data_IF_116807986311
#
_entry.id   IF_116807986311
#
_cell.length_a   1.000
_cell.length_b   1.000
_cell.length_c   1.000
_cell.angle_alpha   90.00
_cell.angle_beta   90.00
_cell.angle_gamma   90.00
#
_symmetry.space_group_name_H-M   'P 1'
#
loop_
_entity.id
_entity.type
_entity.pdbx_description
1 polymer ?
#
# COMPACT_ATOMS: atom_id res chain seq x y z
N UNK A 1 -34.83 -21.22 -11.59
CA UNK A 1 -35.08 -20.69 -12.74
C UNK A 1 -36.54 -20.39 -13.36
N UNK A 2 -37.16 -20.98 -13.08
CA UNK A 2 -39.06 -20.84 -13.77
C UNK A 2 -39.13 -20.50 -12.78
N UNK A 3 -39.50 -20.43 -11.35
CA UNK A 3 -40.17 -19.28 -10.18
C UNK A 3 -39.45 -17.50 -10.57
N UNK A 4 -38.65 -17.56 -10.49
CA UNK A 4 -38.07 -15.94 -11.29
C UNK A 4 -38.46 -15.34 -12.41
N UNK A 5 -39.16 -16.58 -13.39
CA UNK A 5 -39.36 -15.97 -14.59
C UNK A 5 -41.09 -16.08 -14.52
N UNK A 6 -41.41 -16.87 -13.86
CA UNK A 6 -43.13 -16.85 -14.01
C UNK A 6 -43.18 -15.36 -12.55
N UNK A 7 -42.54 -14.83 -11.49
CA UNK A 7 -42.43 -13.91 -10.97
C UNK A 7 -42.21 -12.49 -11.77
N UNK A 8 -41.30 -12.38 -12.66
CA UNK A 8 -41.48 -11.43 -13.52
C UNK A 8 -42.38 -11.40 -14.44
N UNK A 9 -43.26 -12.40 -15.02
CA UNK A 9 -44.26 -12.43 -16.12
C UNK A 9 -45.16 -11.55 -15.33
N UNK A 10 -46.26 -12.37 -14.03
CA UNK A 10 -47.02 -11.68 -13.47
C UNK A 10 -46.50 -10.40 -13.07
N UNK A 11 -45.47 -9.41 -12.85
CA UNK A 11 -44.52 -8.38 -12.41
C UNK A 11 -45.04 -7.97 -13.50
N UNK A 12 -45.05 -7.94 -14.63
CA UNK A 12 -45.24 -7.11 -16.32
C UNK A 12 -46.68 -7.25 -16.54
N UNK A 13 -47.23 -8.50 -16.40
CA UNK A 13 -48.65 -8.01 -16.21
C UNK A 13 -49.33 -7.57 -15.52
N UNK A 14 -49.28 -7.34 -14.32
CA UNK A 14 -49.52 -6.27 -12.99
C UNK A 14 -49.10 -4.81 -13.30
N UNK A 15 -47.98 -4.53 -14.59
CA UNK A 15 -48.01 -3.37 -15.21
C UNK A 15 -48.48 -3.03 -16.10
N UNK A 16 -49.15 -4.17 -17.12
CA UNK A 16 -49.59 -3.52 -18.00
C UNK A 16 -51.34 -3.61 -17.80
N UNK A 17 -52.25 -4.53 -16.43
CA UNK A 17 -53.03 -3.72 -16.30
C UNK A 17 -53.60 -2.63 -15.29
N UNK A 18 -52.08 -1.62 -14.93
CA UNK A 18 -52.71 0.17 -14.69
C UNK A 18 -52.52 0.12 -13.15
N UNK A 19 -52.14 -1.35 -12.23
CA UNK A 19 -52.34 -1.40 -10.57
C UNK A 19 -51.22 -1.42 -9.98
N UNK A 20 -49.80 -1.61 -11.05
CA UNK A 20 -48.54 -1.32 -10.56
C UNK A 20 -47.83 -0.81 -10.97
N UNK A 21 -48.11 0.25 -11.70
CA UNK A 21 -47.21 1.45 -12.31
C UNK A 21 -47.37 2.82 -11.26
N UNK A 22 -48.76 3.00 -10.69
CA UNK A 22 -48.56 4.10 -9.60
C UNK A 22 -47.93 3.45 -8.36
N UNK A 23 -47.56 2.17 -8.14
CA UNK A 23 -46.69 1.92 -6.82
C UNK A 23 -45.60 1.69 -7.33
N UNK A 24 -44.79 1.56 -8.57
CA UNK A 24 -43.61 1.63 -8.69
C UNK A 24 -42.97 3.33 -9.21
N UNK A 25 -44.04 4.29 -9.87
CA UNK A 25 -44.08 5.54 -9.86
C UNK A 25 -43.42 6.12 -8.52
N UNK A 26 -44.80 5.60 -7.54
CA UNK A 26 -44.49 6.02 -5.90
C UNK A 26 -42.92 5.52 -5.74
N UNK A 27 -42.25 4.76 -5.91
CA UNK A 27 -41.12 3.98 -5.67
C UNK A 27 -39.78 4.66 -6.51
N UNK A 28 -40.26 5.34 -7.38
CA UNK A 28 -39.38 5.81 -8.27
C UNK A 28 -39.40 6.89 -8.14
N UNK A 29 -40.69 7.99 -7.75
CA UNK A 29 -40.67 9.43 -6.99
C UNK A 29 -39.59 9.13 -5.32
N UNK A 30 -39.70 8.31 -4.75
CA UNK A 30 -39.27 8.53 -3.47
C UNK A 30 -37.89 8.07 -3.77
N UNK A 31 -37.50 7.60 -4.80
CA UNK A 31 -35.61 6.95 -5.23
C UNK A 31 -35.27 8.36 -5.58
N UNK A 32 -35.90 9.14 -6.78
CA UNK A 32 -35.38 10.30 -6.99
C UNK A 32 -35.33 11.42 -6.28
N UNK A 33 -36.16 11.67 -5.51
CA UNK A 33 -36.56 12.60 -4.62
C UNK A 33 -35.52 12.53 -3.54
N UNK A 34 -34.74 11.06 -3.38
CA UNK A 34 -34.00 10.47 -2.02
C UNK A 34 -32.35 11.07 -3.03
N UNK A 35 -32.41 10.73 -3.71
CA UNK A 35 -30.77 11.14 -5.16
C UNK A 35 -30.95 11.95 -4.96
N UNK A 36 -32.35 13.21 -5.22
CA UNK A 36 -31.69 14.75 -5.82
C UNK A 36 -31.22 15.11 -4.03
N UNK A 37 -31.99 14.82 -2.85
CA UNK A 37 -31.39 15.47 -2.22
C UNK A 37 -30.00 14.79 -1.75
N UNK A 38 -29.35 13.89 -1.64
CA UNK A 38 -28.43 13.23 -1.65
C UNK A 38 -27.54 14.04 -2.05
N UNK A 39 -27.99 14.01 -3.26
CA UNK A 39 -27.24 14.98 -4.93
C UNK A 39 -26.74 16.43 -3.82
N UNK A 40 -28.03 17.27 -3.73
CA UNK A 40 -28.01 18.45 -2.61
C UNK A 40 -27.10 18.66 -1.60
N UNK A 41 -27.07 17.56 -0.92
CA UNK A 41 -25.71 17.48 0.26
C UNK A 41 -24.81 17.49 0.06
N UNK A 42 -24.41 16.70 -1.22
CA UNK A 42 -22.69 16.82 -1.89
C UNK A 42 -22.57 18.13 -2.62
N UNK A 43 -23.79 18.59 -3.26
CA UNK A 43 -23.05 20.16 -3.88
C UNK A 43 -22.53 20.60 -2.88
N UNK A 44 -23.74 21.05 -2.05
CA UNK A 44 -23.63 21.74 -1.01
C UNK A 44 -22.17 22.11 0.21
N UNK A 45 -21.74 20.64 0.12
CA UNK A 45 -20.74 20.04 0.99
C UNK A 45 -19.31 20.48 -0.01
N UNK A 46 -19.61 20.33 -1.04
CA UNK A 46 -18.25 20.58 -2.52
C UNK A 46 -18.13 22.25 -2.10
N UNK A 47 -19.55 23.11 -2.03
CA UNK A 47 -19.19 24.68 -1.65
C UNK A 47 -18.83 24.86 -0.45
N UNK A 48 -18.85 24.27 0.38
CA UNK A 48 -18.14 24.70 1.69
C UNK A 48 -17.01 24.36 2.22
N UNK A 49 -16.48 23.39 1.00
CA UNK A 49 -15.56 22.61 1.16
C UNK A 49 -14.33 22.99 -0.20
N UNK A 50 -14.17 24.05 -0.46
CA UNK A 50 -14.10 24.19 -2.17
C UNK A 50 -12.25 23.42 -2.36
N UNK A 51 -11.44 23.46 -1.42
CA UNK A 51 -10.17 23.16 -0.92
C UNK A 51 -10.08 21.59 -1.29
N UNK A 52 -9.01 21.65 -2.12
CA UNK A 52 -8.72 19.46 -2.48
C UNK A 52 -7.88 19.00 -1.04
N UNK A 53 -8.41 18.03 -0.43
CA UNK A 53 -6.97 17.50 0.41
C UNK A 53 -5.75 16.85 -0.41
N UNK A 54 -4.72 17.40 -0.34
CA UNK A 54 -3.86 17.37 -1.13
C UNK A 54 -3.14 15.63 -0.11
N UNK A 55 -2.78 14.73 -0.87
CA UNK A 55 -1.87 13.24 -0.89
C UNK A 55 -0.23 13.91 -0.93
N UNK A 56 0.52 13.45 -0.31
CA UNK A 56 1.60 13.13 -0.75
C UNK A 56 2.43 13.94 -2.01
N UNK A 57 1.54 12.72 -2.79
CA UNK A 57 1.95 12.70 -4.24
C UNK A 57 1.23 13.98 -5.06
N UNK A 58 0.74 14.48 -5.01
CA UNK A 58 -0.21 15.22 -5.07
C UNK A 58 -1.78 15.15 -5.66
N UNK A 59 -2.18 13.94 -5.95
CA UNK A 59 -3.19 13.32 -5.81
C UNK A 59 -4.27 13.73 -4.65
N UNK A 60 -5.31 13.94 -4.86
CA UNK A 60 -6.87 14.38 -4.20
C UNK A 60 -6.93 13.24 -3.26
N UNK A 61 -7.28 13.21 -1.89
CA UNK A 61 -7.75 12.23 -1.01
C UNK A 61 -9.25 12.17 -0.93
N UNK A 62 -9.72 11.13 -0.69
CA UNK A 62 -10.85 11.22 -0.75
C UNK A 62 -11.40 11.54 0.53
N UNK A 63 -12.38 12.80 0.67
CA UNK A 63 -12.90 12.80 1.98
C UNK A 63 -14.66 12.30 2.13
N UNK A 64 -14.29 12.06 3.05
CA UNK A 64 -16.25 11.67 3.45
C UNK A 64 -16.86 12.37 3.70
N UNK A 65 -17.86 13.16 3.26
CA UNK A 65 -18.72 14.51 3.76
C UNK A 65 -19.25 14.18 5.54
N UNK A 66 -19.43 12.83 6.01
CA UNK A 66 -19.44 13.05 7.51
C UNK A 66 -18.81 12.80 8.55
N UNK A 67 -16.98 12.78 7.63
CA UNK A 67 -16.02 12.54 8.63
C UNK A 67 -15.10 13.34 7.59
N UNK A 68 -14.61 14.45 6.97
CA UNK A 68 -13.84 14.64 6.13
C UNK A 68 -12.29 14.72 6.43
N UNK A 69 -11.94 14.33 7.52
CA UNK A 69 -10.44 14.46 7.84
C UNK A 69 -9.86 12.76 7.75
N UNK A 70 -11.05 11.83 7.73
CA UNK A 70 -11.23 10.00 7.80
C UNK A 70 -10.12 10.16 6.58
N UNK A 71 -9.77 8.79 6.45
CA UNK A 71 -9.29 8.11 5.44
C UNK A 71 -9.23 6.84 4.74
N UNK A 72 -9.25 6.44 3.51
CA UNK A 72 -9.59 5.23 3.57
C UNK A 72 -8.77 3.98 3.74
N UNK A 73 -8.33 3.01 4.46
CA UNK A 73 -8.11 2.29 5.07
C UNK A 73 -7.89 0.93 4.16
N UNK A 74 -6.72 0.02 3.47
CA UNK A 74 -6.86 -0.57 3.14
C UNK A 74 -6.72 -1.95 4.24
N UNK A 75 -7.45 -2.90 4.93
CA UNK A 75 -7.76 -4.22 5.53
C UNK A 75 -7.40 -5.15 4.63
N UNK A 76 -7.45 -6.26 5.21
CA UNK A 76 -7.20 -7.73 5.02
C UNK A 76 -9.26 -8.32 4.49
N UNK A 77 -9.79 -7.52 5.00
CA UNK A 77 -11.43 -7.62 4.61
C UNK A 77 -11.81 -6.48 3.38
N UNK A 78 -11.21 -6.01 3.05
CA UNK A 78 -11.07 -4.45 2.35
C UNK A 78 -10.50 -3.27 2.40
N UNK A 79 -11.36 -2.27 2.43
CA UNK A 79 -11.12 -1.03 2.76
C UNK A 79 -12.48 -0.61 3.74
N UNK A 80 -11.98 -0.02 4.69
CA UNK A 80 -12.78 0.88 5.61
C UNK A 80 -12.46 2.63 5.72
N UNK A 81 -13.49 3.14 6.06
CA UNK A 81 -12.82 4.58 6.37
C UNK A 81 -12.17 4.52 7.93
N UNK A 82 -11.68 5.59 8.21
CA UNK A 82 -11.05 5.74 9.48
C UNK A 82 -10.02 6.56 9.38
N UNK A 83 -8.77 6.08 10.38
CA UNK A 83 -7.83 6.49 10.81
C UNK A 83 -6.83 6.04 11.40
N UNK A 84 -5.57 5.84 10.80
CA UNK A 84 -4.51 5.18 11.19
C UNK A 84 -3.91 5.45 12.43
N UNK A 85 -3.93 4.66 13.63
CA UNK A 85 -3.69 4.90 14.86
C UNK A 85 -1.70 4.57 14.82
N UNK A 86 -0.93 5.37 15.49
CA UNK A 86 0.61 5.06 15.27
C UNK A 86 0.81 5.62 17.00
N UNK A 87 1.60 4.07 17.64
CA UNK A 87 2.19 4.63 18.80
C UNK A 87 3.89 3.95 18.52
N UNK A 88 4.81 4.78 19.42
CA UNK A 88 5.83 4.27 19.42
C UNK A 88 6.00 4.08 20.70
N UNK A 89 6.84 2.46 20.89
CA UNK A 89 7.32 2.08 22.51
C UNK A 89 7.98 1.84 22.57
N UNK A 90 8.79 1.88 24.08
CA UNK A 90 9.46 1.55 24.43
C UNK A 90 9.96 0.30 24.72
N UNK A 91 11.29 -0.54 23.76
CA UNK A 91 11.17 -1.98 24.26
C UNK A 91 11.39 -2.78 25.63
N UNK A 92 11.88 -2.32 26.09
CA UNK A 92 12.27 -2.65 27.97
C UNK A 92 11.04 -2.62 28.37
N UNK A 93 9.85 -1.47 29.02
CA UNK A 93 8.82 -1.56 29.89
C UNK A 93 7.77 -1.67 29.19
N UNK A 94 7.66 -1.88 27.47
CA UNK A 94 5.70 -1.79 26.65
C UNK A 94 5.57 -0.28 27.19
N UNK A 95 6.28 0.92 27.23
CA UNK A 95 5.80 1.96 27.26
C UNK A 95 5.24 2.34 26.65
N UNK A 96 4.39 3.56 25.97
CA UNK A 96 4.43 4.30 24.77
C UNK A 96 4.70 5.77 25.10
N UNK A 97 5.85 5.66 24.10
CA UNK A 97 5.81 7.25 24.20
C UNK A 97 5.72 8.37 23.78
N UNK A 98 4.85 7.87 22.39
CA UNK A 98 4.32 8.61 21.67
C UNK A 98 3.60 7.89 21.17
N UNK A 99 1.81 8.73 20.51
CA UNK A 99 0.58 8.40 20.36
C UNK A 99 -0.03 9.48 19.53
N UNK A 100 -0.06 8.62 18.39
CA UNK A 100 -1.14 9.46 17.55
C UNK A 100 -1.81 9.30 16.48
N UNK A 101 -3.03 9.56 16.00
CA UNK A 101 -3.96 9.02 15.29
C UNK A 101 -4.11 10.36 13.77
N UNK A 102 -4.57 9.75 12.63
CA UNK A 102 -4.07 10.35 11.26
C UNK A 102 -5.01 10.04 10.61
N UNK A 103 -5.41 10.79 9.96
CA UNK A 103 -6.28 10.64 8.57
C UNK A 103 -6.15 10.09 7.24
N UNK A 104 -4.36 9.38 7.17
CA UNK A 104 -3.98 8.99 6.26
C UNK A 104 -4.57 7.59 5.86
N UNK A 105 -3.85 6.62 4.75
CA UNK A 105 -3.81 5.49 4.71
C UNK A 105 -2.50 5.05 4.08
N UNK A 106 -1.67 6.13 4.47
CA UNK A 106 -0.09 5.86 3.85
C UNK A 106 0.69 6.07 5.04
N UNK A 107 0.94 5.25 5.68
CA UNK A 107 2.21 4.84 7.25
C UNK A 107 3.01 5.30 6.67
N UNK A 108 3.56 5.76 5.28
CA UNK A 108 5.27 5.99 5.01
C UNK A 108 5.35 7.63 5.34
N UNK A 109 3.96 8.10 5.25
CA UNK A 109 4.21 9.60 5.71
C UNK A 109 4.37 9.77 6.67
N UNK A 110 3.97 8.82 8.24
CA UNK A 110 3.89 9.39 9.51
C UNK A 110 5.16 9.22 9.82
N UNK A 111 6.29 8.27 9.56
CA UNK A 111 7.03 7.92 10.19
C UNK A 111 8.32 9.05 10.68
N UNK A 112 8.32 10.37 10.10
CA UNK A 112 9.21 11.38 10.45
C UNK A 112 9.02 12.17 11.31
N UNK A 113 7.33 12.66 11.00
CA UNK A 113 6.86 13.25 12.13
C UNK A 113 7.12 13.02 13.19
N UNK A 114 6.36 11.56 13.57
CA UNK A 114 6.23 10.67 14.76
C UNK A 114 7.33 10.75 15.56
N UNK A 115 8.62 10.38 15.02
CA UNK A 115 10.07 10.15 15.25
C UNK A 115 10.46 11.62 16.24
N UNK A 116 10.37 12.58 14.79
CA UNK A 116 10.48 14.55 15.60
C UNK A 116 9.61 14.26 16.92
N UNK A 117 8.13 14.12 16.89
CA UNK A 117 7.43 14.23 18.20
C UNK A 117 8.14 13.20 19.49
N UNK A 118 8.58 12.48 19.06
CA UNK A 118 9.45 11.43 20.11
C UNK A 118 11.20 11.39 20.28
N UNK A 119 11.21 12.95 19.65
CA UNK A 119 12.86 13.27 19.41
C UNK A 119 13.59 13.03 20.84
N UNK A 120 12.91 13.93 22.61
CA UNK A 120 13.23 14.14 23.09
C UNK A 120 13.53 12.74 24.14
N UNK A 121 12.86 11.36 23.90
CA UNK A 121 12.81 10.49 24.18
C UNK A 121 14.16 9.66 23.65
N UNK A 122 14.95 10.38 23.04
CA UNK A 122 15.64 9.13 22.26
C UNK A 122 17.13 9.47 22.24
N UNK A 123 18.31 8.84 22.30
CA UNK A 123 19.79 8.99 22.24
C UNK A 123 20.06 8.62 20.82
N UNK A 124 21.45 8.72 20.87
CA UNK A 124 22.11 8.06 19.89
C UNK A 124 22.60 7.05 19.85
N UNK A 125 22.30 6.18 20.70
CA UNK A 125 22.28 4.59 20.86
C UNK A 125 20.78 4.10 20.20
N UNK A 126 20.07 4.69 20.60
CA UNK A 126 18.10 4.17 20.52
C UNK A 126 17.92 4.21 18.87
N UNK A 127 17.88 1.93 18.80
CA UNK A 127 17.50 1.57 17.96
C UNK A 127 15.78 1.73 17.25
N UNK A 128 15.42 2.49 16.41
CA UNK A 128 14.20 2.57 15.63
C UNK A 128 14.09 0.86 14.93
N UNK A 129 12.19 0.77 15.55
CA UNK A 129 12.52 -0.54 14.39
C UNK A 129 10.72 -0.74 14.22
N UNK A 130 10.57 -0.43 13.01
CA UNK A 130 9.32 -0.34 11.77
C UNK A 130 8.86 -0.74 11.23
N UNK A 131 7.38 -1.42 11.41
CA UNK A 131 6.78 -2.53 10.10
C UNK A 131 7.13 -1.96 8.59
N UNK A 132 6.55 -2.66 7.50
CA UNK A 132 6.67 -2.21 5.93
C UNK A 132 5.81 -1.76 5.46
N UNK A 133 4.99 -0.86 6.57
CA UNK A 133 4.05 0.29 5.87
C UNK A 133 4.72 1.29 5.89
N UNK A 134 5.75 1.18 6.64
CA UNK A 134 6.66 2.61 7.25
C UNK A 134 7.62 3.01 6.07
N UNK A 135 8.00 1.83 5.24
CA UNK A 135 9.08 1.50 4.39
C UNK A 135 8.81 2.29 3.25
N UNK A 136 9.97 3.58 2.74
CA UNK A 136 10.33 3.76 1.43
C UNK A 136 11.40 4.64 1.54
N UNK A 137 11.86 4.83 -0.26
CA UNK A 137 13.29 5.17 -0.23
C UNK A 137 13.19 6.34 0.35
N UNK A 138 12.52 7.59 0.17
CA UNK A 138 12.50 8.71 1.12
C UNK A 138 12.60 8.39 2.20
N UNK A 139 11.88 7.96 3.12
CA UNK A 139 11.80 7.97 4.33
C UNK A 139 13.72 7.01 4.99
N UNK A 140 14.09 6.46 4.43
CA UNK A 140 15.20 5.47 4.42
C UNK A 140 16.72 6.78 4.15
N UNK A 141 16.46 7.41 3.18
CA UNK A 141 17.58 8.63 2.70
C UNK A 141 16.98 9.32 4.06
N UNK A 142 15.99 10.05 4.42
CA UNK A 142 15.84 10.94 5.11
C UNK A 142 16.37 10.63 6.87
N UNK A 143 16.03 9.15 7.15
CA UNK A 143 16.76 8.26 8.38
C UNK A 143 18.01 8.69 8.32
N UNK A 144 18.79 7.84 7.06
CA UNK A 144 20.09 8.41 6.94
C UNK A 144 20.93 10.15 6.85
N UNK A 145 20.50 10.86 6.65
CA UNK A 145 20.76 12.02 6.55
C UNK A 145 20.68 12.67 8.11
N UNK A 146 19.46 12.04 8.85
CA UNK A 146 19.59 12.77 10.16
C UNK A 146 20.47 11.74 11.18
N UNK A 147 20.96 10.91 10.45
CA UNK A 147 21.92 9.87 11.46
C UNK A 147 20.62 8.87 12.57
N UNK A 148 19.74 8.76 12.29
CA UNK A 148 18.83 8.03 13.14
C UNK A 148 18.92 6.56 12.47
N UNK A 149 19.30 5.62 13.98
CA UNK A 149 19.45 4.47 13.46
C UNK A 149 17.84 3.84 13.48
N UNK A 150 17.82 2.81 12.36
CA UNK A 150 16.49 2.15 12.24
C UNK A 150 16.50 0.69 11.47
N UNK A 151 15.80 -0.32 11.38
CA UNK A 151 15.10 -1.36 10.61
C UNK A 151 13.75 -1.07 10.36
N UNK A 152 13.60 -1.02 9.01
CA UNK A 152 12.42 -0.95 8.74
C UNK A 152 12.39 -2.08 7.70
N UNK A 153 11.11 -3.17 7.56
CA UNK A 153 11.75 -4.29 6.66
C UNK A 153 10.72 -3.34 5.12
N UNK A 154 11.09 -4.22 4.35
CA UNK A 154 10.55 -4.74 3.00
C UNK A 154 8.95 -5.56 2.99
N UNK A 155 8.03 -5.00 2.35
CA UNK A 155 7.10 -5.99 1.68
C UNK A 155 7.62 -7.22 1.53
N UNK A 156 8.93 -7.75 1.11
CA UNK A 156 9.37 -9.00 0.68
C UNK A 156 10.36 -9.78 2.02
N UNK A 157 10.23 -8.85 3.46
CA UNK A 157 11.45 -9.42 4.15
C UNK A 157 10.79 -11.30 4.79
N UNK A 158 9.68 -11.13 4.55
CA UNK A 158 9.24 -12.56 4.54
C UNK A 158 9.78 -13.71 4.13
N UNK A 159 9.88 -13.31 2.86
CA UNK A 159 9.40 -14.17 1.52
C UNK A 159 11.61 -14.68 1.64
N UNK A 160 12.31 -13.98 2.03
CA UNK A 160 13.79 -13.61 2.02
C UNK A 160 14.40 -14.86 3.59
N UNK A 161 13.51 -14.77 4.48
CA UNK A 161 13.37 -15.53 5.93
C UNK A 161 12.92 -16.81 5.58
N UNK A 162 14.19 -17.96 6.04
CA UNK A 162 13.78 -19.27 6.14
C UNK A 162 13.18 -19.61 7.10
N UNK A 163 12.98 -19.21 8.09
CA UNK A 163 11.52 -19.70 9.19
C UNK A 163 10.22 -19.53 8.65
N UNK A 164 10.06 -18.52 7.71
CA UNK A 164 9.03 -18.52 7.30
C UNK A 164 8.39 -19.17 5.62
N UNK A 165 10.04 -20.26 5.41
CA UNK A 165 9.52 -21.15 3.75
C UNK A 165 8.47 -21.75 4.21
N UNK A 166 8.10 -22.41 5.07
CA UNK A 166 7.04 -23.13 5.49
C UNK A 166 5.51 -23.07 5.69
N UNK A 167 5.58 -21.20 5.91
CA UNK A 167 4.88 -20.53 6.90
C UNK A 167 3.40 -20.57 5.52
N UNK A 168 3.55 -21.34 4.80
CA UNK A 168 2.33 -21.47 3.10
C UNK A 168 1.96 -22.92 3.52
N UNK A 169 2.63 -23.56 3.89
CA UNK A 169 1.63 -25.32 4.63
C UNK A 169 0.77 -24.64 5.84
N UNK A 170 0.44 -24.01 6.59
CA UNK A 170 -0.37 -23.71 7.54
C UNK A 170 -1.52 -22.83 7.00
N UNK A 171 -1.85 -22.22 5.87
CA UNK A 171 -2.86 -21.83 5.45
C UNK A 171 -3.67 -22.72 4.51
N UNK A 172 -4.47 -23.40 5.34
CA UNK A 172 -5.65 -24.21 5.02
C UNK A 172 -6.57 -23.36 3.99
N UNK A 173 -5.89 -22.94 2.64
CA UNK A 173 -6.71 -22.76 1.09
C UNK A 173 -7.85 -23.32 1.38
N UNK A 174 -8.85 -22.30 1.26
CA UNK A 174 -10.27 -23.23 0.62
C UNK A 174 -9.96 -23.85 -0.71
N UNK A 175 -10.70 -24.88 -1.08
CA UNK A 175 -10.90 -25.49 -2.58
C UNK A 175 -10.50 -24.43 -3.14
N UNK A 176 -9.43 -24.41 -4.37
CA UNK A 176 -9.06 -23.37 -5.08
C UNK A 176 -10.57 -23.93 -5.94
N UNK A 177 -11.17 -22.65 -6.20
CA UNK A 177 -12.33 -22.11 -7.07
C UNK A 177 -11.55 -22.60 -8.56
N UNK A 178 -10.67 -22.61 -8.93
CA UNK A 178 -9.66 -22.47 -10.43
C UNK A 178 -8.69 -23.71 -10.35
N UNK A 179 -8.51 -24.37 -11.37
CA UNK A 179 -7.12 -25.26 -11.41
C UNK A 179 -5.83 -24.10 -11.12
N UNK A 180 -5.03 -24.26 -10.15
CA UNK A 180 -3.39 -23.17 -10.16
C UNK A 180 -2.37 -24.49 -10.77
N UNK A 181 -2.78 -25.24 -11.79
CA UNK A 181 -1.28 -26.36 -12.32
C UNK A 181 -0.71 -25.29 -12.99
N UNK A 182 0.31 -25.56 -12.72
CA UNK A 182 1.23 -24.88 -13.41
C UNK A 182 1.52 -24.89 -15.25
N UNK A 183 0.64 -23.69 -15.31
CA UNK A 183 0.69 -23.57 -16.76
C UNK A 183 2.06 -23.69 -17.48
N UNK A 184 1.98 -24.23 -19.00
CA UNK A 184 3.07 -24.49 -19.59
C UNK A 184 4.10 -23.27 -19.50
N UNK A 185 5.81 -23.54 -19.47
CA UNK A 185 6.48 -22.40 -19.03
C UNK A 185 6.25 -21.71 -20.77
N UNK A 186 5.74 -20.23 -20.73
CA UNK A 186 5.76 -19.14 -21.94
C UNK A 186 7.20 -19.53 -22.72
N UNK A 187 7.08 -19.56 -24.04
CA UNK A 187 8.72 -19.61 -24.65
C UNK A 187 9.29 -17.86 -24.43
N UNK A 188 10.60 -18.33 -24.31
CA UNK A 188 11.80 -17.39 -24.09
C UNK A 188 11.55 -15.86 -24.61
N UNK A 189 11.08 -14.84 -24.37
CA UNK A 189 11.14 -13.56 -25.30
C UNK A 189 12.45 -12.92 -25.04
N UNK A 190 12.86 -12.22 -26.17
CA UNK A 190 14.12 -11.73 -26.31
C UNK A 190 14.27 -10.67 -25.29
N UNK A 191 15.32 -10.45 -24.07
CA UNK A 191 15.60 -9.59 -22.94
C UNK A 191 16.18 -8.29 -23.30
N UNK A 192 17.27 -8.48 -22.51
CA UNK A 192 18.30 -7.11 -22.78
C UNK A 192 19.48 -7.69 -23.27
N UNK A 193 20.16 -8.65 -23.15
CA UNK A 193 20.92 -9.14 -23.00
C UNK A 193 21.10 -9.52 -24.42
N UNK A 194 19.90 -9.53 -25.29
CA UNK A 194 19.78 -9.94 -27.14
C UNK A 194 20.08 -8.89 -27.74
N UNK A 195 20.20 -7.71 -27.39
CA UNK A 195 20.53 -5.92 -27.99
C UNK A 195 22.14 -5.64 -27.60
N UNK A 196 22.63 -4.84 -28.67
CA UNK A 196 23.71 -4.95 -28.73
C UNK A 196 23.87 -3.37 -28.30
N UNK A 197 24.64 -2.74 -27.34
CA UNK A 197 24.59 -1.79 -27.34
C UNK A 197 25.91 -0.69 -27.73
N UNK A 198 26.04 -0.23 -28.26
CA UNK A 198 27.10 1.27 -29.23
C UNK A 198 27.69 1.41 -28.05
N UNK A 199 29.23 1.28 -27.93
CA UNK A 199 30.24 1.90 -26.85
C UNK A 199 29.73 3.25 -26.19
N UNK A 200 29.26 3.80 -26.81
CA UNK A 200 28.79 5.42 -27.00
C UNK A 200 27.53 5.37 -26.09
N UNK A 201 26.85 4.22 -25.93
CA UNK A 201 25.74 3.97 -25.43
C UNK A 201 24.65 5.15 -26.17
N UNK A 202 25.23 5.51 -27.15
CA UNK A 202 23.43 6.63 -28.07
C UNK A 202 22.87 5.59 -28.52
N UNK A 203 22.96 4.74 -29.08
CA UNK A 203 21.61 3.75 -29.73
C UNK A 203 22.24 2.08 -29.42
N UNK A 204 21.43 1.29 -29.35
CA UNK A 204 21.15 -0.39 -29.68
C UNK A 204 20.76 -1.02 -30.93
N UNK A 205 21.26 -1.77 -30.86
CA UNK A 205 20.55 -2.42 -32.11
C UNK A 205 20.00 -4.12 -31.56
N UNK A 206 18.83 -4.11 -32.03
CA UNK A 206 17.89 -5.27 -31.85
C UNK A 206 18.46 -6.34 -33.22
N UNK A 207 17.85 -7.86 -32.22
CA UNK A 207 18.17 -9.23 -32.88
C UNK A 207 17.76 -8.75 -34.76
N UNK A 208 16.79 -8.29 -34.80
CA UNK A 208 16.62 -7.77 -36.31
C UNK A 208 17.26 -6.99 -37.30
N UNK A 209 18.19 -6.34 -36.66
CA UNK A 209 19.45 -5.60 -36.59
C UNK A 209 18.74 -4.41 -36.62
N UNK A 210 17.70 -4.10 -36.32
CA UNK A 210 17.03 -2.53 -36.27
C UNK A 210 17.92 -1.57 -35.24
N UNK A 211 18.10 -0.47 -35.81
CA UNK A 211 18.63 0.74 -34.67
C UNK A 211 17.54 0.86 -33.58
N UNK A 212 17.71 1.26 -32.64
CA UNK A 212 16.64 1.98 -31.22
C UNK A 212 17.57 3.23 -30.63
N UNK A 213 16.73 4.22 -31.12
CA UNK A 213 17.35 5.10 -30.32
C UNK A 213 17.18 5.20 -28.87
N UNK A 214 17.89 5.97 -28.11
CA UNK A 214 17.45 6.09 -26.47
C UNK A 214 16.44 7.26 -26.07
N UNK A 215 15.92 6.63 -25.08
CA UNK A 215 14.48 6.69 -24.80
C UNK A 215 14.16 7.62 -23.36
N UNK A 216 14.24 9.01 -23.13
CA UNK A 216 13.92 9.70 -22.01
C UNK A 216 15.59 9.21 -20.93
N UNK A 217 14.99 9.73 -20.15
CA UNK A 217 16.77 10.24 -18.97
C UNK A 217 17.02 8.60 -18.23
N UNK A 218 18.17 8.52 -17.80
CA UNK A 218 18.33 6.99 -17.40
C UNK A 218 18.17 6.93 -15.71
N UNK A 219 17.44 5.51 -15.53
CA UNK A 219 16.53 5.08 -14.27
C UNK A 219 17.40 4.21 -14.14
N UNK A 220 16.99 3.40 -12.49
CA UNK A 220 17.91 2.63 -11.85
C UNK A 220 16.73 1.54 -12.07
N UNK A 221 16.85 0.24 -12.31
CA UNK A 221 16.19 -1.11 -12.40
C UNK A 221 17.10 -1.59 -11.55
N UNK A 222 16.46 -2.48 -10.33
CA UNK A 222 17.13 -3.56 -9.56
C UNK A 222 18.41 -3.26 -8.96
N UNK A 223 18.35 -2.17 -8.59
CA UNK A 223 20.30 -1.80 -8.08
C UNK A 223 21.02 -1.72 -9.61
N UNK A 224 21.12 -1.52 -10.51
CA UNK A 224 21.42 -0.95 -11.83
C UNK A 224 21.50 0.26 -12.39
N UNK A 225 22.22 1.01 -12.74
CA UNK A 225 22.02 2.17 -14.14
C UNK A 225 21.49 1.53 -14.99
N UNK A 226 20.26 2.05 -15.69
CA UNK A 226 19.78 1.38 -16.67
C UNK A 226 19.59 2.46 -17.73
N UNK A 227 20.15 2.20 -18.86
CA UNK A 227 19.12 2.90 -20.30
C UNK A 227 18.02 2.07 -20.79
N UNK A 228 17.30 2.91 -21.34
CA UNK A 228 16.35 3.17 -22.44
C UNK A 228 16.43 3.31 -23.67
N UNK A 229 15.64 2.17 -24.08
CA UNK A 229 16.37 2.23 -25.94
C UNK A 229 14.38 2.19 -26.16
N UNK A 230 14.72 2.68 -27.74
CA UNK A 230 13.04 2.27 -27.91
C UNK A 230 12.92 2.34 -29.53
N UNK A 231 12.44 1.32 -29.96
CA UNK A 231 12.73 1.29 -31.31
C UNK A 231 11.70 2.21 -32.74
N UNK A 232 11.87 2.24 -33.32
CA UNK A 232 11.13 2.73 -34.16
C UNK A 232 10.00 2.42 -34.68
N UNK A 233 8.33 3.05 -34.95
CA UNK A 233 7.42 2.02 -35.10
C UNK A 233 7.07 1.23 -36.09
N UNK A 234 7.60 1.66 -37.18
CA UNK A 234 7.81 1.24 -38.55
C UNK A 234 8.73 -0.26 -38.63
N UNK A 235 9.49 -0.36 -37.86
CA UNK A 235 10.70 -0.94 -37.75
C UNK A 235 10.01 -2.46 -37.02
N UNK A 236 9.33 -2.06 -36.38
CA UNK A 236 8.59 -2.91 -35.76
C UNK A 236 7.19 -3.95 -35.90
N UNK A 237 6.37 -3.43 -36.78
CA UNK A 237 5.44 -3.47 -37.78
C UNK A 237 5.71 -4.80 -37.98
N UNK A 238 6.31 -5.20 -39.73
CA UNK A 238 6.38 -5.95 -40.23
C UNK A 238 8.02 -6.93 -39.71
N UNK A 239 7.76 -6.80 -38.45
CA UNK A 239 9.12 -7.38 -38.07
C UNK A 239 8.95 -8.50 -37.90
N UNK A 240 9.91 -10.09 -39.03
CA UNK A 240 9.79 -11.21 -38.73
C UNK A 240 9.77 -11.83 -37.29
N UNK A 241 10.80 -11.07 -36.79
CA UNK A 241 10.96 -11.32 -34.88
C UNK A 241 9.17 -10.86 -34.00
N UNK A 242 8.85 -10.13 -34.51
CA UNK A 242 7.41 -9.38 -33.47
C UNK A 242 7.42 -10.16 -32.48
N UNK A 243 7.07 -11.81 -32.72
CA UNK A 243 6.03 -12.70 -31.81
C UNK A 243 7.13 -13.05 -30.72
N UNK A 244 8.21 -13.10 -31.16
CA UNK A 244 9.27 -13.38 -30.03
C UNK A 244 9.87 -12.40 -29.20
N UNK A 245 9.81 -10.93 -29.64
CA UNK A 245 10.27 -9.43 -29.74
C UNK A 245 8.93 -9.23 -28.57
N UNK A 246 7.78 -9.16 -28.71
CA UNK A 246 6.71 -8.32 -27.82
C UNK A 246 5.90 -9.37 -27.07
N UNK A 247 6.00 -8.75 -25.61
CA UNK A 247 5.14 -9.76 -24.74
C UNK A 247 3.46 -9.90 -25.19
N UNK A 248 2.43 -8.74 -26.13
CA UNK A 248 1.61 -8.68 -26.94
C UNK A 248 1.74 -7.89 -28.22
N UNK A 249 2.05 -8.64 -29.15
CA UNK A 249 2.33 -8.55 -29.90
C UNK A 249 1.30 -7.25 -30.78
N UNK A 250 -0.29 -8.36 -30.69
CA UNK A 250 -0.97 -7.52 -31.36
C UNK A 250 -1.25 -5.89 -31.12
N UNK A 251 -1.12 -5.68 -29.81
CA UNK A 251 -1.16 -4.24 -29.11
C UNK A 251 -0.18 -3.53 -29.20
N UNK A 252 0.90 -4.28 -28.85
CA UNK A 252 2.25 -3.08 -28.62
C UNK A 252 3.23 -2.43 -29.93
N UNK A 253 3.30 -1.17 -30.09
CA UNK A 253 3.29 -1.10 -31.39
C UNK A 253 4.89 -1.39 -31.65
N UNK A 254 5.74 -0.67 -30.40
CA UNK A 254 7.50 -0.80 -30.69
C UNK A 254 7.76 -1.36 -29.47
N UNK A 255 9.16 -2.00 -29.14
CA UNK A 255 9.74 -2.32 -28.20
C UNK A 255 10.42 -1.44 -27.83
N UNK A 256 10.30 -1.74 -26.60
CA UNK A 256 11.31 -1.17 -25.51
C UNK A 256 12.08 -1.85 -24.83
N UNK A 257 13.14 -1.56 -24.63
CA UNK A 257 13.85 -2.22 -23.85
C UNK A 257 15.16 -1.17 -22.96
N UNK A 258 15.37 -1.43 -21.54
CA UNK A 258 16.20 -1.23 -21.26
C UNK A 258 17.67 -2.36 -20.24
N UNK A 259 18.62 -1.33 -20.91
CA UNK A 259 19.73 -2.44 -20.67
C UNK A 259 20.48 -1.65 -19.48
N UNK A 260 20.90 -3.08 -18.66
CA UNK A 260 21.81 -2.50 -17.19
C UNK A 260 22.74 -2.32 -17.96
N UNK A 261 23.70 -1.40 -17.13
CA UNK A 261 24.98 -0.69 -17.48
C UNK A 261 25.70 -0.94 -16.13
N UNK A 262 26.05 -0.27 -15.37
CA UNK A 262 26.78 -0.32 -14.29
C UNK A 262 26.10 -0.61 -12.79
N UNK A 263 26.85 -1.14 -11.98
CA UNK A 263 25.89 -0.93 -10.78
C UNK A 263 25.60 0.26 -10.00
N UNK A 264 24.54 0.73 -10.01
CA UNK A 264 24.08 1.67 -9.51
C UNK A 264 24.42 2.04 -8.17
N UNK A 265 24.98 2.91 -7.51
CA UNK A 265 24.59 3.29 -6.13
C UNK A 265 23.67 2.73 -5.10
N UNK A 266 24.20 1.69 -4.53
CA UNK A 266 23.45 1.44 -3.66
C UNK A 266 22.15 2.15 -3.06
N UNK A 267 20.46 1.81 -3.08
CA UNK A 267 19.87 2.46 -2.65
C UNK A 267 19.74 2.20 -1.00
N UNK A 268 19.35 3.44 -0.33
CA UNK A 268 18.96 3.18 0.67
C UNK A 268 18.29 1.87 1.20
N UNK A 269 16.88 1.54 0.14
CA UNK A 269 16.14 -0.27 0.30
C UNK A 269 17.08 -1.00 0.45
N UNK A 270 18.22 -1.35 -0.34
CA UNK A 270 18.92 -2.24 -0.37
C UNK A 270 20.31 -2.42 0.94
N UNK A 271 20.27 -1.42 1.11
CA UNK A 271 21.11 -1.71 2.60
C UNK A 271 20.85 -1.78 3.80
N UNK A 272 19.14 -1.32 3.41
CA UNK A 272 18.34 -1.60 4.98
C UNK A 272 17.93 -3.01 4.71
N UNK A 273 17.41 -3.65 3.38
CA UNK A 273 17.61 -5.22 3.07
C UNK A 273 18.76 -5.92 3.63
N UNK A 274 20.13 -5.80 3.45
CA UNK A 274 21.26 -6.23 4.03
C UNK A 274 21.32 -6.11 5.68
N UNK A 275 21.21 -5.14 6.20
CA UNK A 275 20.88 -4.73 7.74
C UNK A 275 19.69 -5.81 8.21
N UNK A 276 18.79 -5.69 7.70
CA UNK A 276 17.47 -6.53 8.54
C UNK A 276 18.22 -8.16 8.36
N UNK A 277 18.30 -8.14 6.78
CA UNK A 277 18.28 -10.16 6.63
C UNK A 277 19.85 -10.24 7.49
N UNK A 278 20.93 -9.67 7.77
CA UNK A 278 21.84 -10.22 8.90
C UNK A 278 20.99 -11.12 9.91
N UNK A 279 22.12 -11.48 10.76
CA UNK A 279 21.82 -12.51 11.72
C UNK A 279 21.84 -11.03 13.14
N UNK A 280 22.50 -10.32 13.31
CA UNK A 280 21.43 -8.85 13.97
C UNK A 280 20.65 -8.35 14.00
N UNK A 281 20.96 -8.01 12.37
CA UNK A 281 19.03 -7.61 12.28
C UNK A 281 17.69 -8.14 12.46
N UNK A 282 18.35 -9.46 12.32
CA UNK A 282 16.93 -10.29 12.23
C UNK A 282 16.20 -10.82 14.07
N UNK A 283 17.63 -10.62 14.62
CA UNK A 283 17.56 -10.87 16.18
C UNK A 283 16.60 -9.44 16.34
N UNK A 284 17.35 -8.09 16.36
CA UNK A 284 16.62 -6.89 17.14
C UNK A 284 15.56 -6.47 16.21
N UNK A 285 15.34 -7.03 15.18
CA UNK A 285 14.09 -6.40 14.35
C UNK A 285 12.91 -7.70 14.77
N UNK A 286 13.08 -8.87 15.68
CA UNK A 286 12.25 -9.79 15.49
C UNK A 286 11.74 -9.10 17.45
N UNK A 287 12.61 -8.70 17.86
CA UNK A 287 11.78 -8.05 19.40
C UNK A 287 10.60 -7.54 19.39
N UNK A 288 10.38 -6.62 18.21
CA UNK A 288 8.82 -6.18 17.51
C UNK A 288 7.85 -6.80 18.14
N UNK A 289 7.54 -8.23 18.14
CA UNK A 289 6.24 -9.09 18.59
C UNK A 289 6.33 -8.97 19.81
N UNK A 290 7.63 -9.25 20.89
CA UNK A 290 7.47 -9.35 22.29
C UNK A 290 7.01 -7.33 22.58
N UNK A 291 7.49 -6.34 21.76
CA UNK A 291 7.48 -4.63 22.39
C UNK A 291 5.66 -4.50 21.82
N UNK A 292 5.49 -4.16 20.19
CA UNK A 292 4.64 -3.16 20.40
C UNK A 292 3.36 -4.24 19.82
N UNK A 293 3.41 -5.61 19.63
CA UNK A 293 2.34 -6.12 19.99
C UNK A 293 1.43 -6.22 20.40
N UNK A 294 2.14 -6.84 21.54
CA UNK A 294 1.25 -6.96 23.04
C UNK A 294 0.84 -5.64 23.73
N UNK A 295 1.24 -4.20 23.20
CA UNK A 295 0.70 -3.11 23.71
C UNK A 295 -0.67 -2.83 22.64
N UNK A 296 -0.67 -3.15 21.30
CA UNK A 296 -1.60 -2.84 20.62
C UNK A 296 -2.87 -4.57 20.80
N UNK A 297 -2.68 -5.29 21.23
CA UNK A 297 -3.40 -6.49 21.29
C UNK A 297 -4.18 -6.10 23.27
N UNK A 298 -3.40 -5.53 24.10
CA UNK A 298 -4.32 -4.95 24.87
C UNK A 298 -5.20 -4.06 24.65
N UNK A 299 -4.64 -3.03 23.80
CA UNK A 299 -5.00 -1.88 23.76
C UNK A 299 -6.86 -2.25 22.75
N UNK A 300 -6.48 -3.11 21.85
CA UNK A 300 -7.42 -3.83 21.28
C UNK A 300 -8.33 -4.36 21.72
N UNK A 301 -7.63 -5.76 22.49
CA UNK A 301 -8.58 -6.76 23.09
C UNK A 301 -8.95 -6.86 24.41
N UNK A 302 -7.92 -6.39 25.34
CA UNK A 302 -8.70 -6.37 26.49
C UNK A 302 -9.27 -5.05 26.93
N UNK A 303 -8.79 -3.75 25.94
CA UNK A 303 -9.77 -2.65 26.49
C UNK A 303 -10.67 -2.20 25.49
N UNK A 304 -10.53 -3.20 24.69
CA UNK A 304 -12.01 -3.13 23.61
C UNK A 304 -12.25 -2.16 22.30
N UNK A 305 -10.84 -1.60 22.68
CA UNK A 305 -10.22 -0.24 20.86
C UNK A 305 -10.32 -0.70 20.15
N UNK A 306 -11.51 -1.65 19.35
CA UNK A 306 -11.51 -2.37 17.94
C UNK A 306 -11.39 -0.85 16.64
N UNK A 307 -12.37 0.12 17.10
CA UNK A 307 -12.75 1.19 16.43
C UNK A 307 -12.83 2.09 17.37
N UNK A 308 -12.19 3.92 16.66
CA UNK A 308 -12.72 4.86 17.08
C UNK A 308 -13.76 5.29 17.11
N UNK A 309 -14.58 5.81 18.02
CA UNK A 309 -15.75 6.38 18.06
C UNK A 309 -16.43 7.49 17.85
N UNK A 310 -15.29 8.64 17.80
CA UNK A 310 -15.53 9.46 17.42
C UNK A 310 -15.00 10.02 16.20
N UNK A 311 -15.35 11.43 15.35
CA UNK A 311 -15.33 12.16 14.39
C UNK A 311 -14.65 13.11 14.08
N UNK A 312 -13.67 13.22 13.44
CA UNK A 312 -12.95 14.60 13.38
C UNK A 312 -11.73 14.18 14.14
N UNK A 313 -10.07 14.66 13.31
CA UNK A 313 -8.88 14.35 13.77
C UNK A 313 -8.33 14.56 15.03
N UNK A 314 -8.93 15.68 15.60
CA UNK A 314 -8.25 16.24 17.04
C UNK A 314 -9.13 15.21 17.83
N UNK A 315 -10.44 14.84 18.02
CA UNK A 315 -11.12 13.89 18.76
C UNK A 315 -10.46 12.39 18.86
N UNK A 316 -10.42 11.95 17.40
CA UNK A 316 -9.66 10.91 17.08
C UNK A 316 -8.56 10.36 17.92
N UNK A 317 -7.67 11.53 17.75
CA UNK A 317 -6.24 11.48 18.34
C UNK A 317 -6.70 11.30 19.82
N UNK A 318 -7.10 12.64 20.13
CA UNK A 318 -7.42 12.64 21.73
C UNK A 318 -8.32 10.85 22.34
N UNK A 319 -8.70 10.36 21.60
CA UNK A 319 -9.23 9.07 22.29
C UNK A 319 -8.69 8.40 22.21
N UNK A 320 -7.49 8.24 21.18
CA UNK A 320 -5.90 7.15 20.99
C UNK A 320 -4.89 7.56 22.19
N UNK A 321 -4.86 8.77 22.23
CA UNK A 321 -3.79 9.34 23.04
C UNK A 321 -4.61 8.80 24.94
N UNK A 322 -5.63 8.93 25.08
CA UNK A 322 -6.22 8.49 26.49
C UNK A 322 -6.22 7.33 26.51
N UNK A 323 -6.39 6.36 25.35
CA UNK A 323 -6.14 4.90 25.35
C UNK A 323 -4.83 4.27 25.72
N UNK A 324 -3.99 5.19 25.31
CA UNK A 324 -2.61 4.94 25.24
C UNK A 324 -1.66 5.18 26.59
N UNK A 325 -2.43 6.47 27.83
CA UNK A 325 -2.33 6.85 28.75
C UNK A 325 -2.94 5.60 29.78
N UNK A 326 -4.36 5.49 29.69
CA UNK A 326 -4.75 3.65 30.38
C UNK A 326 -3.75 2.57 30.11
N UNK A 327 -3.06 2.64 29.18
CA UNK A 327 -2.43 1.27 28.76
C UNK A 327 -1.06 1.52 29.55
N UNK A 328 -0.19 3.04 29.64
CA UNK A 328 0.82 3.17 30.25
C UNK A 328 0.76 3.14 32.16
N UNK A 329 -0.37 3.68 32.47
CA UNK A 329 -0.56 3.55 34.07
C UNK A 329 -0.91 2.27 34.55
N UNK A 330 -1.76 1.12 33.66
CA UNK A 330 -1.15 0.24 33.97
C UNK A 330 -0.20 -0.17 33.67
N UNK A 331 0.54 -0.25 33.09
CA UNK A 331 2.12 -1.04 33.44
C UNK A 331 2.98 -0.45 34.28
N UNK A 332 2.34 0.96 34.64
CA UNK A 332 3.33 1.84 35.52
C UNK A 332 2.81 1.14 37.07
N UNK A 333 1.30 1.19 37.36
CA UNK A 333 0.40 0.15 38.47
C UNK A 333 1.16 -1.49 38.73
N UNK A 334 1.58 -2.16 37.89
CA UNK A 334 1.82 -3.34 37.47
C UNK A 334 2.98 -3.79 37.93
N UNK A 335 4.68 -2.59 37.15
CA UNK A 335 5.58 -2.48 38.04
C UNK A 335 5.93 -2.71 38.61
N UNK A 336 5.35 -1.46 40.11
CA UNK A 336 5.18 -1.54 41.41
C UNK A 336 5.28 -2.88 42.22
N UNK A 337 4.46 -3.49 41.36
CA UNK A 337 3.69 -4.75 42.46
C UNK A 337 5.18 -6.29 42.15
N UNK A 338 5.81 -5.77 41.13
CA UNK A 338 6.72 -6.96 41.28
C UNK A 338 8.20 -6.74 41.66
N UNK A 339 8.37 -5.36 41.60
CA UNK A 339 10.01 -4.85 41.83
C UNK A 339 10.04 -4.89 43.82
#
# INVERSE_FOLDING_TARGET
MERAATTMLERHQANDAGAAEDVLDAKAAARIERLTGEAAKIRQWLADHPEDRPGTRGKVRKSNRTDSESAKLATDKGVIQGYCAVAVVDADHQVIVEASAHGTGAEQELLLPVLEACATQRTASTLITADAGYHSEANLAALAEKGIDALIADNAMRRRDERFAEQAKHRVKPEPLHDKSRKEAKPRLFGSEDFIIAPDQSHAICPAGQRLHRNGKDCTIGGYAAIKFRAPEAACNDCPLRTRCLRKPQTTRSRQVAVLTRKAERTHSARMRERIDSAWGREQYGRRFATVEPVFGNVRHNKRLHRFTLRGQSKVDGQWKLFALVHNIEKLANYRKVA
#
